data_IF_200674444552
#
_entry.id   IF_200674444552
#
_cell.length_a   1.000
_cell.length_b   1.000
_cell.length_c   1.000
_cell.angle_alpha   90.00
_cell.angle_beta   90.00
_cell.angle_gamma   90.00
#
_symmetry.space_group_name_H-M   'P 1'
#
loop_
_entity.id
_entity.type
_entity.pdbx_description
1 polymer ?
#
# COMPACT_ATOMS: atom_id res chain seq x y z
N UNK A 1 -39.12 -30.06 60.15
CA UNK A 1 -39.89 -29.51 58.98
C UNK A 1 -39.16 -27.98 58.80
N UNK A 2 -39.10 -27.26 59.71
CA UNK A 2 -38.61 -25.91 59.85
C UNK A 2 -36.94 -26.04 59.16
N UNK A 3 -36.37 -26.63 59.23
CA UNK A 3 -34.52 -26.48 59.11
C UNK A 3 -34.45 -26.85 57.37
N UNK A 4 -35.80 -27.50 56.90
CA UNK A 4 -35.58 -27.88 55.84
C UNK A 4 -36.31 -26.81 54.29
N UNK A 5 -36.96 -25.75 55.21
CA UNK A 5 -37.63 -24.76 54.73
C UNK A 5 -36.45 -23.34 55.09
N UNK A 6 -35.63 -23.22 55.54
CA UNK A 6 -34.85 -22.40 55.66
C UNK A 6 -33.44 -22.51 54.98
N UNK A 7 -33.30 -23.74 54.66
CA UNK A 7 -32.03 -24.09 53.21
C UNK A 7 -32.26 -24.04 52.27
N UNK A 8 -33.72 -23.82 52.12
CA UNK A 8 -34.39 -23.64 50.26
C UNK A 8 -34.68 -22.45 50.11
N UNK A 9 -34.70 -21.58 51.15
CA UNK A 9 -34.96 -20.03 50.79
C UNK A 9 -33.46 -19.61 50.91
N UNK A 10 -32.09 -19.88 51.58
CA UNK A 10 -30.69 -20.07 51.24
C UNK A 10 -29.79 -20.19 50.18
N UNK A 11 -30.61 -21.25 49.53
CA UNK A 11 -30.36 -21.64 48.08
C UNK A 11 -30.93 -20.65 46.53
N UNK A 12 -32.17 -20.04 47.39
CA UNK A 12 -32.82 -19.44 45.83
C UNK A 12 -32.27 -17.81 46.17
N UNK A 13 -31.72 -17.99 47.52
CA UNK A 13 -31.36 -16.18 47.13
C UNK A 13 -29.66 -16.06 47.05
N UNK A 14 -28.86 -17.29 47.20
CA UNK A 14 -27.30 -17.53 46.64
C UNK A 14 -28.04 -17.22 44.87
N UNK A 15 -28.32 -17.95 44.30
CA UNK A 15 -28.54 -17.72 42.64
C UNK A 15 -29.22 -16.86 42.61
N UNK A 16 -29.74 -15.73 43.21
CA UNK A 16 -30.32 -13.98 42.64
C UNK A 16 -28.60 -13.31 42.38
N UNK A 17 -27.51 -13.97 42.94
CA UNK A 17 -26.55 -13.03 43.04
C UNK A 17 -25.33 -13.88 41.34
N UNK A 18 -25.84 -14.54 40.71
CA UNK A 18 -25.39 -14.83 39.60
C UNK A 18 -26.07 -14.35 38.78
N UNK A 19 -25.50 -12.32 37.97
CA UNK A 19 -26.18 -11.81 36.79
C UNK A 19 -25.74 -12.65 36.31
N UNK A 20 -26.34 -12.91 35.05
CA UNK A 20 -25.62 -13.29 33.42
C UNK A 20 -25.03 -12.45 33.09
N UNK A 21 -23.36 -12.81 32.86
CA UNK A 21 -22.42 -12.25 32.22
C UNK A 21 -22.80 -12.06 30.75
N UNK A 22 -23.41 -10.72 30.55
CA UNK A 22 -24.06 -10.36 28.94
C UNK A 22 -22.72 -10.71 28.04
N UNK A 23 -23.24 -11.65 27.38
CA UNK A 23 -22.57 -12.38 26.31
C UNK A 23 -21.97 -10.88 25.34
N UNK A 24 -20.58 -10.73 25.41
CA UNK A 24 -20.01 -9.98 24.89
C UNK A 24 -20.54 -10.29 23.60
N UNK A 25 -20.59 -9.53 23.00
CA UNK A 25 -21.60 -9.30 21.66
C UNK A 25 -20.50 -9.28 20.61
N UNK A 26 -20.47 -11.14 20.06
CA UNK A 26 -19.42 -11.47 18.72
C UNK A 26 -19.14 -10.24 18.12
N UNK A 27 -18.40 -9.22 17.99
CA UNK A 27 -18.12 -8.40 17.03
C UNK A 27 -18.21 -8.75 15.69
N UNK A 28 -19.13 -8.68 14.85
CA UNK A 28 -19.43 -8.64 13.58
C UNK A 28 -18.58 -8.37 12.58
N UNK A 29 -17.91 -9.55 11.86
CA UNK A 29 -17.01 -9.70 11.19
C UNK A 29 -17.30 -8.46 9.88
N UNK A 30 -15.65 -7.71 10.08
CA UNK A 30 -15.82 -6.66 9.18
C UNK A 30 -16.16 -6.55 8.21
N UNK A 31 -17.39 -5.68 7.60
CA UNK A 31 -17.68 -5.74 6.47
C UNK A 31 -16.30 -5.49 5.63
N UNK A 32 -17.02 -5.95 4.45
CA UNK A 32 -16.09 -5.54 3.27
C UNK A 32 -16.67 -4.44 2.03
N UNK A 33 -15.68 -3.66 2.32
CA UNK A 33 -16.44 -3.03 0.95
C UNK A 33 -15.69 -3.16 -0.69
N UNK A 34 -14.84 -3.64 -1.01
CA UNK A 34 -14.16 -3.83 -2.43
C UNK A 34 -12.95 -5.52 -2.25
N UNK A 35 -13.51 -6.02 -2.65
CA UNK A 35 -12.83 -7.11 -3.09
C UNK A 35 -12.64 -7.75 -4.22
N UNK A 36 -11.51 -8.43 -4.79
CA UNK A 36 -11.26 -9.36 -6.00
C UNK A 36 -9.98 -10.53 -5.88
N UNK A 37 -9.36 -10.46 -6.92
CA UNK A 37 -8.71 -11.65 -7.45
C UNK A 37 -7.71 -11.07 -7.90
N UNK A 38 -5.98 -11.10 -7.24
CA UNK A 38 -5.27 -10.55 -8.41
C UNK A 38 -4.33 -11.84 -9.13
N UNK A 39 -4.50 -11.97 -10.40
CA UNK A 39 -3.88 -13.16 -11.08
C UNK A 39 -2.79 -12.60 -12.65
N UNK A 40 -2.15 -13.42 -12.79
CA UNK A 40 -1.40 -13.15 -14.08
C UNK A 40 -1.26 -14.28 -15.03
N UNK A 41 -1.24 -14.39 -16.10
CA UNK A 41 -1.23 -15.61 -17.09
C UNK A 41 0.26 -16.59 -16.71
N UNK A 42 1.30 -15.76 -16.31
CA UNK A 42 2.35 -16.64 -16.05
C UNK A 42 2.52 -17.54 -14.53
N UNK A 43 1.93 -16.70 -13.43
CA UNK A 43 1.79 -17.48 -12.19
C UNK A 43 1.05 -17.93 -11.58
N UNK A 44 -0.51 -17.28 -12.51
CA UNK A 44 -1.90 -17.77 -12.44
C UNK A 44 -2.38 -16.83 -11.18
N UNK A 45 -2.98 -17.27 -10.05
CA UNK A 45 -3.32 -16.18 -8.78
C UNK A 45 -2.11 -15.86 -7.58
N UNK A 46 -1.73 -14.65 -7.82
CA UNK A 46 -0.89 -13.91 -7.00
C UNK A 46 -0.96 -13.93 -5.74
N UNK A 47 0.29 -13.92 -4.84
CA UNK A 47 -0.04 -14.15 -3.63
C UNK A 47 1.10 -12.83 -3.25
N UNK A 48 0.91 -12.24 -2.22
CA UNK A 48 2.22 -10.98 -1.80
C UNK A 48 1.85 -9.88 -2.80
N UNK A 49 0.98 -9.26 -3.61
CA UNK A 49 0.92 -8.16 -4.31
C UNK A 49 0.20 -6.92 -3.39
N UNK A 50 0.20 -5.73 -3.53
CA UNK A 50 0.08 -4.38 -2.62
C UNK A 50 -0.86 -3.93 -3.43
N UNK A 51 -2.18 -4.38 -3.23
CA UNK A 51 -3.26 -3.44 -3.77
C UNK A 51 -3.73 -2.32 -3.52
N UNK A 52 -3.61 -1.27 -3.66
CA UNK A 52 -3.90 0.03 -3.41
C UNK A 52 -5.06 0.94 -3.99
N UNK A 53 -5.67 1.29 -3.48
CA UNK A 53 -7.06 1.84 -2.99
C UNK A 53 -6.76 3.39 -2.46
N UNK A 54 -7.26 4.82 -3.91
CA UNK A 54 -7.38 6.31 -3.24
C UNK A 54 -8.25 6.71 -4.28
N UNK A 55 -9.27 7.37 -2.98
CA UNK A 55 -10.74 8.24 -3.39
C UNK A 55 -10.61 9.34 -4.25
N UNK A 56 -11.05 10.05 -4.93
CA UNK A 56 -10.77 11.01 -5.74
C UNK A 56 -10.72 12.13 -4.99
N UNK A 57 -9.39 13.12 -4.83
CA UNK A 57 -9.52 14.00 -4.35
C UNK A 57 -8.93 13.99 -2.63
N UNK A 58 -8.77 12.26 -2.67
CA UNK A 58 -8.20 12.24 -1.01
C UNK A 58 -6.53 12.08 -1.31
N UNK A 59 -5.97 12.96 0.09
CA UNK A 59 -4.53 12.60 -0.10
C UNK A 59 -4.06 11.08 1.03
N UNK A 60 -4.95 10.62 1.15
CA UNK A 60 -4.86 8.92 1.82
C UNK A 60 -5.10 8.06 0.66
N UNK A 61 -4.31 6.77 0.92
CA UNK A 61 -4.07 5.75 0.06
C UNK A 61 -4.28 5.11 0.82
N UNK A 62 -5.14 3.87 0.70
CA UNK A 62 -5.10 2.42 1.49
C UNK A 62 -4.67 1.52 1.21
N UNK A 63 -3.62 0.63 1.44
CA UNK A 63 -3.12 -0.74 1.08
C UNK A 63 -3.60 -1.83 1.73
N UNK A 64 -3.69 -3.13 0.80
CA UNK A 64 -4.05 -4.34 1.10
C UNK A 64 -3.14 -5.12 0.51
N UNK A 65 -2.85 -6.40 0.82
CA UNK A 65 -2.29 -7.73 0.29
C UNK A 65 -2.91 -8.67 0.14
N UNK A 66 -2.29 -9.44 -1.07
CA UNK A 66 -3.36 -10.58 -1.85
C UNK A 66 -2.82 -11.87 -1.03
N UNK A 67 -3.68 -12.48 -0.71
CA UNK A 67 -3.14 -13.61 0.39
C UNK A 67 -3.00 -14.83 -0.84
N UNK A 68 -2.66 -15.95 -0.16
CA UNK A 68 -2.00 -17.31 -0.93
C UNK A 68 -3.27 -17.77 -1.88
N UNK A 69 -4.45 -17.26 -2.12
CA UNK A 69 -5.25 -17.69 -2.93
C UNK A 69 -5.31 -16.40 -4.29
N UNK A 70 -4.05 -15.28 -4.65
CA UNK A 70 -4.51 -14.04 -4.99
C UNK A 70 -5.43 -12.89 -4.03
N UNK A 71 -6.74 -13.39 -3.14
CA UNK A 71 -7.77 -12.63 -3.10
C UNK A 71 -6.69 -11.61 -2.01
N UNK A 72 -8.12 -10.38 -2.57
CA UNK A 72 -7.88 -8.95 -1.57
C UNK A 72 -9.12 -8.39 -0.99
N UNK A 73 -8.80 -8.08 -0.13
CA UNK A 73 -10.01 -7.27 0.80
C UNK A 73 -9.69 -5.68 1.43
N UNK A 74 -10.39 -5.01 0.93
CA UNK A 74 -10.84 -4.07 1.99
C UNK A 74 -11.91 -3.50 2.48
N UNK A 75 -11.90 -3.10 4.25
CA UNK A 75 -12.63 -3.40 4.75
C UNK A 75 -13.80 -2.05 4.56
N UNK A 76 -14.49 -2.11 4.89
CA UNK A 76 -15.80 -1.13 4.84
C UNK A 76 -15.45 0.17 5.76
N UNK A 77 -14.53 0.17 6.85
CA UNK A 77 -14.30 0.88 8.06
C UNK A 77 -12.96 1.26 7.04
N UNK A 78 -12.68 1.39 6.41
CA UNK A 78 -11.49 2.24 5.86
C UNK A 78 -12.02 2.44 4.57
N UNK A 79 -12.60 1.92 3.62
CA UNK A 79 -13.09 2.44 2.26
C UNK A 79 -14.47 3.34 2.15
N UNK A 80 -14.64 4.45 2.13
CA UNK A 80 -15.97 5.00 2.48
C UNK A 80 -17.02 5.06 0.92
N UNK A 81 -18.25 4.96 0.86
CA UNK A 81 -18.80 4.86 -0.50
C UNK A 81 -18.05 5.90 -1.69
N UNK A 82 -17.20 5.75 -2.88
CA UNK A 82 -16.90 6.38 -3.49
C UNK A 82 -15.95 6.07 -4.74
N UNK A 83 -15.69 6.94 -5.52
CA UNK A 83 -15.16 5.82 -6.85
C UNK A 83 -13.43 6.12 -6.83
N UNK A 84 -12.87 4.62 -6.62
CA UNK A 84 -11.41 4.10 -6.16
C UNK A 84 -10.57 3.96 -7.73
N UNK A 85 -9.54 4.56 -7.98
CA UNK A 85 -8.54 3.97 -9.05
C UNK A 85 -8.06 3.37 -8.26
N UNK A 86 -7.62 1.79 -8.85
CA UNK A 86 -6.66 1.34 -7.84
C UNK A 86 -5.71 1.15 -8.57
N UNK A 87 -4.27 1.20 -7.83
CA UNK A 87 -3.05 0.61 -8.80
C UNK A 87 -2.31 -0.87 -7.79
N UNK A 88 -1.01 -1.25 -8.04
CA UNK A 88 -0.88 -2.28 -7.64
C UNK A 88 0.58 -2.24 -7.31
N UNK A 89 1.92 -2.99 -6.59
CA UNK A 89 3.10 -3.11 -6.32
C UNK A 89 2.98 -4.57 -6.45
N UNK A 90 3.61 -5.04 -7.58
CA UNK A 90 4.09 -6.38 -7.24
C UNK A 90 5.50 -6.37 -8.79
N UNK A 91 6.83 -7.03 -7.95
CA UNK A 91 8.02 -6.76 -8.60
C UNK A 91 8.26 -7.55 -9.92
N UNK A 92 8.23 -6.46 -10.85
CA UNK A 92 8.38 -7.68 -12.77
C UNK A 92 6.84 -7.59 -12.90
N UNK A 93 6.11 -7.06 -12.84
CA UNK A 93 4.35 -6.81 -13.03
C UNK A 93 3.95 -5.68 -12.75
N UNK A 94 2.92 -5.31 -13.85
CA UNK A 94 2.32 -4.24 -14.05
C UNK A 94 0.77 -4.30 -14.10
N UNK A 95 -0.15 -3.43 -13.85
CA UNK A 95 -1.57 -4.15 -14.16
C UNK A 95 -1.88 -3.70 -15.80
N UNK A 96 -2.54 -4.92 -16.12
CA UNK A 96 -2.47 -4.79 -17.55
C UNK A 96 -4.03 -3.83 -17.93
N UNK A 97 -4.79 -3.91 -16.95
CA UNK A 97 -6.04 -3.18 -17.19
C UNK A 97 -6.20 -2.68 -15.97
N UNK A 98 -6.63 -1.40 -15.79
CA UNK A 98 -6.68 -0.41 -14.62
C UNK A 98 -8.32 0.32 -14.96
N UNK A 99 -9.43 -0.50 -14.22
CA UNK A 99 -10.64 0.02 -14.13
C UNK A 99 -10.84 0.53 -12.35
N UNK A 100 -11.55 1.88 -12.57
CA UNK A 100 -11.44 2.39 -10.94
C UNK A 100 -12.75 1.48 -10.45
N UNK A 101 -12.52 1.48 -8.80
CA UNK A 101 -13.70 0.47 -8.33
C UNK A 101 -14.50 1.96 -7.96
N UNK A 102 -15.87 1.02 -8.24
CA UNK A 102 -17.42 2.20 -7.72
C UNK A 102 -17.33 1.54 -6.55
N UNK A 103 -17.62 1.77 -5.49
CA UNK A 103 -17.73 1.33 -3.78
C UNK A 103 -18.98 2.39 -3.41
N UNK A 104 -19.75 1.69 -2.76
CA UNK A 104 -21.39 1.75 -2.27
C UNK A 104 -21.68 1.45 -1.09
N UNK A 105 -22.54 2.14 0.16
CA UNK A 105 -22.60 1.49 1.35
C UNK A 105 -23.30 -0.07 1.29
N UNK A 106 -24.11 -0.42 0.54
CA UNK A 106 -25.14 -1.41 0.28
C UNK A 106 -24.68 -2.32 -0.10
N UNK A 107 -23.33 -2.76 -0.56
CA UNK A 107 -22.42 -4.01 -1.73
C UNK A 107 -21.17 -3.66 -1.98
N UNK A 108 -20.91 -4.84 -1.62
CA UNK A 108 -19.34 -5.14 -1.51
C UNK A 108 -18.54 -4.86 -3.06
N UNK A 109 -18.42 -4.55 -3.72
CA UNK A 109 -18.38 -4.31 -4.81
C UNK A 109 -16.87 -4.86 -5.40
N UNK A 110 -16.25 -5.50 -6.26
CA UNK A 110 -16.01 -6.68 -6.76
C UNK A 110 -15.38 -6.37 -7.79
N UNK A 111 -13.65 -5.95 -7.92
CA UNK A 111 -12.76 -6.09 -8.84
C UNK A 111 -11.52 -6.93 -8.96
N UNK A 112 -11.45 -7.88 -10.48
CA UNK A 112 -10.60 -9.02 -10.30
C UNK A 112 -9.63 -8.51 -11.22
N UNK A 113 -7.75 -8.16 -10.87
CA UNK A 113 -6.93 -7.41 -11.36
C UNK A 113 -6.38 -8.24 -12.03
N UNK A 114 -5.69 -7.95 -13.46
CA UNK A 114 -4.60 -8.91 -14.22
C UNK A 114 -3.40 -8.42 -14.44
N UNK A 115 -2.59 -8.64 -13.84
CA UNK A 115 -1.27 -8.19 -14.23
C UNK A 115 -0.58 -9.25 -15.40
N UNK A 116 0.21 -8.35 -16.17
CA UNK A 116 1.05 -8.49 -16.90
C UNK A 116 2.71 -8.59 -16.69
N UNK A 117 3.84 -8.99 -17.18
CA UNK A 117 4.88 -8.90 -17.00
C UNK A 117 5.61 -7.20 -17.10
N UNK A 118 6.23 -6.68 -16.77
CA UNK A 118 6.32 -5.12 -16.89
C UNK A 118 7.37 -5.27 -17.91
N UNK A 119 7.07 -3.90 -19.26
CA UNK A 119 7.60 -4.02 -20.28
C UNK A 119 9.01 -3.16 -19.94
N UNK A 120 8.88 -2.12 -18.73
CA UNK A 120 10.20 -1.63 -18.38
C UNK A 120 10.47 -2.07 -16.92
N UNK A 121 10.75 -2.57 -16.53
CA UNK A 121 11.09 -3.48 -15.06
C UNK A 121 11.98 -2.44 -14.35
N UNK A 122 13.01 -1.64 -15.16
CA UNK A 122 14.18 -0.60 -14.68
C UNK A 122 12.84 0.54 -13.96
N UNK A 123 11.75 1.07 -14.72
CA UNK A 123 10.95 1.76 -13.72
C UNK A 123 10.80 1.38 -12.66
N UNK A 124 10.46 0.11 -12.27
CA UNK A 124 10.24 -0.50 -10.91
C UNK A 124 11.20 0.24 -10.04
N UNK A 125 12.72 -0.01 -10.17
CA UNK A 125 13.74 0.02 -9.14
C UNK A 125 14.05 1.05 -8.88
N UNK A 126 14.15 0.70 -7.47
CA UNK A 126 14.50 1.70 -5.95
C UNK A 126 16.10 2.20 -6.94
N UNK A 127 16.03 3.54 -5.48
CA UNK A 127 17.44 4.19 -5.77
C UNK A 127 18.69 2.93 -5.37
N UNK A 128 18.63 2.49 -4.19
CA UNK A 128 19.88 1.40 -4.09
C UNK A 128 19.45 -0.09 -5.07
N UNK A 129 18.81 -0.75 -5.81
CA UNK A 129 18.76 -1.18 -6.88
C UNK A 129 18.92 -1.01 -8.10
N UNK A 130 19.15 1.14 -8.38
CA UNK A 130 19.59 1.79 -9.15
C UNK A 130 21.26 1.50 -9.51
N UNK A 131 21.73 1.91 -8.26
CA UNK A 131 22.92 1.77 -7.51
C UNK A 131 23.85 0.76 -7.75
N UNK A 132 22.99 -0.22 -7.28
CA UNK A 132 24.03 -1.72 -7.26
C UNK A 132 23.53 -2.07 -9.11
N UNK A 133 23.20 -2.08 -9.67
CA UNK A 133 23.02 -2.49 -10.67
C UNK A 133 23.70 -1.33 -11.83
N UNK A 134 24.64 -0.22 -11.65
CA UNK A 134 25.59 0.85 -12.11
C UNK A 134 26.77 -0.15 -12.11
N UNK A 135 27.43 0.01 -13.13
CA UNK A 135 28.82 -0.20 -13.26
C UNK A 135 29.47 1.05 -12.64
N UNK A 136 31.00 0.19 -11.92
CA UNK A 136 31.63 1.35 -11.19
C UNK A 136 31.67 0.74 -9.76
N UNK A 137 32.88 1.35 -8.70
CA UNK A 137 33.53 0.92 -7.61
C UNK A 137 32.49 1.46 -6.70
N UNK A 138 32.32 1.20 -5.61
CA UNK A 138 31.45 2.17 -4.30
C UNK A 138 31.64 3.51 -3.78
N UNK A 139 32.68 3.47 -4.06
CA UNK A 139 33.15 4.95 -4.00
C UNK A 139 32.94 6.03 -5.28
N UNK A 140 32.64 5.65 -6.61
CA UNK A 140 32.52 6.22 -7.67
C UNK A 140 30.70 6.16 -7.59
N UNK A 141 29.81 5.48 -7.04
CA UNK A 141 28.70 5.82 -6.46
C UNK A 141 28.46 6.37 -5.60
N UNK A 142 29.22 6.95 -4.63
CA UNK A 142 28.77 7.85 -3.69
C UNK A 142 28.39 8.78 -3.85
N UNK A 143 28.86 9.52 -4.89
CA UNK A 143 28.98 10.57 -5.53
C UNK A 143 27.11 11.45 -5.32
N UNK A 144 26.55 10.45 -6.07
CA UNK A 144 24.91 9.83 -6.78
C UNK A 144 24.08 9.94 -5.38
N UNK A 145 24.85 9.92 -4.27
CA UNK A 145 24.21 9.56 -2.90
C UNK A 145 23.45 10.93 -2.35
N UNK A 146 24.14 11.80 -2.87
CA UNK A 146 23.94 13.46 -2.94
C UNK A 146 22.92 13.88 -3.83
N UNK A 147 22.56 13.18 -5.15
CA UNK A 147 21.41 13.53 -6.20
C UNK A 147 20.26 12.90 -5.44
N UNK A 148 20.04 11.60 -5.25
CA UNK A 148 18.79 10.95 -4.49
C UNK A 148 18.09 12.12 -3.17
N UNK A 149 18.65 13.00 -2.82
CA UNK A 149 17.90 13.92 -2.11
C UNK A 149 16.75 14.89 -2.74
N UNK A 150 17.13 15.05 -4.48
CA UNK A 150 16.06 15.51 -4.62
C UNK A 150 15.43 15.04 -5.92
N UNK A 151 16.03 14.39 -6.61
CA UNK A 151 15.28 13.34 -7.23
C UNK A 151 16.05 11.78 -7.63
N UNK A 152 15.10 10.90 -8.12
CA UNK A 152 15.36 9.43 -8.37
C UNK A 152 17.01 9.34 -9.48
N UNK A 153 17.55 8.22 -8.65
CA UNK A 153 18.51 7.93 -9.92
C UNK A 153 18.32 7.33 -11.22
N UNK A 154 17.33 6.68 -11.07
CA UNK A 154 16.61 6.60 -12.38
C UNK A 154 16.89 7.50 -13.57
N UNK A 155 16.56 9.10 -13.01
CA UNK A 155 16.33 9.86 -13.76
C UNK A 155 17.97 10.54 -14.61
N UNK A 156 18.84 10.34 -13.49
CA UNK A 156 20.66 10.42 -14.01
C UNK A 156 20.53 9.20 -14.85
N UNK A 157 20.79 8.19 -14.77
CA UNK A 157 20.73 6.80 -15.50
C UNK A 157 20.03 6.79 -16.75
N UNK A 158 18.57 7.34 -17.10
CA UNK A 158 17.88 7.61 -18.24
C UNK A 158 18.26 8.63 -19.12
N UNK A 159 19.40 9.62 -18.19
CA UNK A 159 19.69 11.17 -19.02
C UNK A 159 20.88 10.45 -20.48
N UNK A 160 20.24 10.92 -21.68
CA UNK A 160 21.03 11.67 -22.63
C UNK A 160 22.11 11.96 -22.40
N UNK A 161 22.81 13.10 -21.78
CA UNK A 161 23.89 13.66 -21.62
C UNK A 161 24.86 12.94 -21.80
N UNK A 162 25.85 13.76 -22.23
CA UNK A 162 27.48 13.33 -22.38
C UNK A 162 27.81 14.08 -21.27
N UNK A 163 29.00 13.22 -21.01
CA UNK A 163 29.85 13.44 -19.69
C UNK A 163 30.33 15.51 -20.02
N UNK A 164 30.28 16.11 -20.93
CA UNK A 164 30.39 17.17 -21.06
C UNK A 164 29.12 18.23 -20.33
N UNK A 165 28.24 17.49 -20.99
CA UNK A 165 26.83 18.26 -21.04
C UNK A 165 26.54 18.00 -19.41
N UNK A 166 26.91 17.40 -18.78
CA UNK A 166 26.38 17.12 -17.33
C UNK A 166 27.51 17.79 -16.40
N UNK A 167 28.65 18.84 -16.57
CA UNK A 167 29.44 19.77 -16.03
C UNK A 167 28.21 21.07 -15.76
N UNK A 168 27.65 21.18 -17.22
CA UNK A 168 26.82 22.92 -16.31
C UNK A 168 25.88 22.63 -15.58
N UNK A 169 25.26 21.27 -15.66
CA UNK A 169 24.07 20.53 -15.14
C UNK A 169 23.92 20.56 -13.91
N UNK A 170 24.95 19.61 -13.64
CA UNK A 170 25.75 20.20 -11.98
C UNK A 170 25.92 21.54 -11.15
N UNK A 171 26.47 21.68 -12.18
CA UNK A 171 26.98 23.32 -11.88
C UNK A 171 25.79 24.12 -11.48
N UNK A 172 24.32 23.95 -11.89
CA UNK A 172 23.01 24.27 -11.94
C UNK A 172 22.87 23.64 -10.81
N UNK A 173 22.61 22.39 -10.46
CA UNK A 173 22.32 21.90 -9.64
C UNK A 173 22.72 22.15 -7.82
N UNK A 174 24.19 22.27 -7.79
CA UNK A 174 24.80 23.32 -6.93
C UNK A 174 24.07 24.14 -5.99
N UNK A 175 23.24 25.03 -6.83
CA UNK A 175 22.74 26.60 -6.44
C UNK A 175 21.56 26.20 -5.95
N UNK A 176 20.77 24.56 -5.79
CA UNK A 176 19.36 24.46 -5.06
C UNK A 176 19.64 24.45 -3.75
N UNK A 177 18.59 24.72 -2.96
CA UNK A 177 18.66 24.37 -2.22
C UNK A 177 18.34 22.56 -1.61
N UNK A 178 18.92 22.31 -0.61
CA UNK A 178 18.50 20.60 -0.06
C UNK A 178 16.94 20.93 -0.12
N UNK A 179 16.52 19.62 -0.40
CA UNK A 179 15.08 19.34 -0.61
C UNK A 179 14.52 20.14 -1.91
N UNK A 180 14.86 20.90 -2.78
CA UNK A 180 14.37 21.57 -3.76
C UNK A 180 14.02 20.23 -4.92
N UNK A 181 12.59 20.37 -4.93
CA UNK A 181 12.11 19.62 -6.33
C UNK A 181 12.02 20.16 -7.66
N UNK A 182 12.19 19.25 -8.67
CA UNK A 182 11.23 19.90 -10.03
C UNK A 182 10.15 20.95 -10.28
N UNK A 183 9.21 20.12 -9.43
CA UNK A 183 8.28 20.53 -9.12
C UNK A 183 8.33 22.48 -8.38
N UNK A 184 9.12 21.96 -7.59
CA UNK A 184 9.49 23.46 -6.40
C UNK A 184 10.94 23.72 -5.98
N UNK A 185 11.09 24.41 -7.48
CA UNK A 185 12.64 24.66 -7.32
C UNK A 185 13.59 25.76 -5.77
N UNK A 186 13.87 25.14 -5.27
CA UNK A 186 14.52 26.74 -4.26
C UNK A 186 15.96 27.03 -4.48
N UNK A 187 16.05 28.03 -4.60
CA UNK A 187 17.40 28.87 -4.68
C UNK A 187 18.09 28.86 -3.76
N UNK A 188 19.76 28.32 -3.40
CA UNK A 188 20.29 28.70 -2.21
C UNK A 188 20.45 30.37 -2.22
N UNK A 189 20.19 30.77 -1.13
CA UNK A 189 20.61 32.45 -1.11
C UNK A 189 21.91 32.93 -1.18
#
# INVERSE_FOLDING_TARGET
EKTLFALAIAFAALAALFKPVDSVGAASAPSVALTGQVSSVEEGRMEGVLVSAKGEGSTVTITVVSDAKGQYSFPSSKLAPGRYPLAIRAVGYELENSSPADVTAQKTAKVDLKLRKAADLAAQLSNGEWLMSMPGSDEQKQGFLSCIGCHTVERIARSRYSAEEFVPLLKRMRNYAQGSTPLRPQVRP
#
